data_IF_421404690603
#
_entry.id   IF_421404690603
#
_cell.length_a   1.000
_cell.length_b   1.000
_cell.length_c   1.000
_cell.angle_alpha   90.00
_cell.angle_beta   90.00
_cell.angle_gamma   90.00
#
_symmetry.space_group_name_H-M   'P 1'
#
loop_
_entity.id
_entity.type
_entity.pdbx_description
1 polymer ?
#
# COMPACT_ATOMS: atom_id res chain seq x y z
N UNK A 1 5.98 -50.87 -55.36
CA UNK A 1 5.20 -51.35 -54.53
C UNK A 1 5.05 -52.04 -53.64
N UNK A 2 5.56 -52.01 -52.27
CA UNK A 2 4.37 -51.29 -51.55
C UNK A 2 5.26 -50.56 -50.42
N UNK A 3 4.60 -49.45 -49.91
CA UNK A 3 5.07 -49.21 -48.53
C UNK A 3 3.99 -49.22 -47.24
N UNK A 4 4.90 -50.21 -46.10
CA UNK A 4 4.18 -50.64 -45.24
C UNK A 4 4.74 -49.05 -44.08
N UNK A 5 3.73 -48.30 -43.93
CA UNK A 5 4.15 -47.12 -42.68
C UNK A 5 3.85 -47.54 -41.22
N UNK A 6 5.36 -47.56 -40.53
CA UNK A 6 5.40 -47.85 -39.69
C UNK A 6 4.54 -46.43 -38.84
N UNK A 7 3.49 -46.49 -38.26
CA UNK A 7 3.20 -45.29 -37.51
C UNK A 7 3.48 -45.71 -35.72
N UNK A 8 4.60 -44.96 -35.16
CA UNK A 8 4.85 -44.94 -34.01
C UNK A 8 3.96 -44.04 -33.76
N UNK A 9 3.03 -44.51 -32.64
CA UNK A 9 2.50 -43.50 -31.67
C UNK A 9 3.30 -42.47 -30.86
N UNK A 10 3.73 -42.02 -30.79
CA UNK A 10 4.07 -40.90 -29.43
C UNK A 10 2.81 -41.36 -28.14
N UNK A 11 2.51 -42.08 -27.42
CA UNK A 11 2.00 -41.98 -26.31
C UNK A 11 2.88 -41.00 -25.16
N UNK A 12 2.71 -39.31 -25.73
CA UNK A 12 2.40 -38.32 -24.91
C UNK A 12 1.84 -38.46 -23.40
N UNK A 13 2.99 -39.43 -22.59
CA UNK A 13 2.24 -39.49 -21.17
C UNK A 13 2.17 -38.08 -20.94
N UNK A 14 1.04 -37.29 -20.88
CA UNK A 14 0.73 -36.01 -19.97
C UNK A 14 0.96 -36.10 -18.28
N UNK A 15 2.15 -36.61 -18.19
CA UNK A 15 1.92 -36.63 -16.35
C UNK A 15 1.04 -34.95 -16.33
N UNK A 16 -0.26 -35.13 -15.79
CA UNK A 16 -1.08 -34.21 -15.06
C UNK A 16 0.25 -33.62 -14.08
N UNK A 17 0.75 -32.18 -14.30
CA UNK A 17 1.22 -31.64 -12.85
C UNK A 17 0.35 -31.73 -11.96
N UNK A 18 0.52 -32.90 -10.80
CA UNK A 18 -0.14 -32.15 -9.49
C UNK A 18 0.68 -31.03 -9.34
N UNK A 19 -0.20 -29.78 -9.74
CA UNK A 19 0.26 -28.48 -9.01
C UNK A 19 0.50 -28.86 -7.61
N UNK A 20 1.51 -28.91 -6.98
CA UNK A 20 1.82 -29.03 -5.70
C UNK A 20 1.78 -27.75 -4.66
N UNK A 21 0.69 -28.06 -4.17
CA UNK A 21 0.47 -26.86 -2.81
C UNK A 21 1.56 -26.22 -2.37
N UNK A 22 1.60 -24.97 -3.09
CA UNK A 22 3.13 -23.90 -2.87
C UNK A 22 2.94 -22.98 -2.03
N UNK A 23 1.58 -22.12 -2.03
CA UNK A 23 1.33 -20.79 -1.63
C UNK A 23 2.12 -20.78 -0.50
N UNK A 24 2.59 -19.68 -0.75
CA UNK A 24 3.37 -19.20 0.27
C UNK A 24 3.48 -17.46 0.46
N UNK A 25 3.33 -17.03 1.48
CA UNK A 25 2.41 -15.47 1.79
C UNK A 25 3.69 -14.82 2.41
N UNK A 26 3.83 -13.50 2.27
CA UNK A 26 4.37 -12.08 2.96
C UNK A 26 3.38 -11.19 3.38
N UNK A 27 3.26 -10.71 4.95
CA UNK A 27 2.31 -9.71 5.04
C UNK A 27 2.88 -8.42 5.60
N UNK A 28 2.49 -7.30 5.03
CA UNK A 28 2.92 -6.22 5.97
C UNK A 28 1.72 -5.36 6.19
N UNK A 29 2.11 -4.30 7.25
CA UNK A 29 1.20 -2.76 7.62
C UNK A 29 2.10 -1.82 6.77
N UNK A 30 1.24 -1.09 6.24
CA UNK A 30 1.38 0.33 5.56
C UNK A 30 0.86 1.34 5.97
N UNK A 31 1.13 2.36 6.63
CA UNK A 31 0.79 3.36 6.70
C UNK A 31 0.04 4.58 5.80
N UNK A 32 -1.48 4.56 5.75
CA UNK A 32 -1.75 5.19 4.55
C UNK A 32 -2.10 6.36 4.26
N UNK A 33 -2.68 6.78 5.57
CA UNK A 33 -3.26 8.38 5.76
C UNK A 33 -3.15 8.62 7.66
N UNK A 34 -2.47 9.31 7.63
CA UNK A 34 -3.15 10.26 9.26
C UNK A 34 -3.93 11.31 9.07
N UNK A 35 -5.12 11.07 9.61
CA UNK A 35 -6.23 12.52 9.16
C UNK A 35 -6.08 12.92 10.83
N UNK A 36 -5.30 14.13 11.11
CA UNK A 36 -5.26 14.22 12.76
C UNK A 36 -6.50 15.56 12.63
N UNK A 37 -7.21 16.04 11.80
CA UNK A 37 -8.19 16.94 11.95
C UNK A 37 -9.42 16.45 12.26
N UNK A 38 -9.36 14.96 11.94
CA UNK A 38 -10.27 13.75 12.66
C UNK A 38 -10.13 12.70 13.60
N UNK A 39 -9.13 12.97 14.28
CA UNK A 39 -8.23 12.12 14.91
C UNK A 39 -8.02 10.53 14.81
N UNK A 40 -7.59 10.46 13.44
CA UNK A 40 -7.80 9.40 12.90
C UNK A 40 -6.74 8.48 12.26
N UNK A 41 -6.15 7.09 12.32
CA UNK A 41 -4.74 6.49 11.74
C UNK A 41 -5.09 5.23 11.06
N UNK A 42 -5.34 5.93 9.54
CA UNK A 42 -5.35 4.51 8.46
C UNK A 42 -4.42 3.84 7.97
N UNK A 43 -4.34 2.43 8.67
CA UNK A 43 -3.54 1.64 8.11
C UNK A 43 -3.83 0.62 7.00
N UNK A 44 -2.99 0.28 6.37
CA UNK A 44 -3.41 -1.05 5.12
C UNK A 44 -2.55 -2.08 5.14
N UNK A 45 -3.16 -3.34 5.60
CA UNK A 45 -2.99 -4.49 5.47
C UNK A 45 -2.73 -5.24 3.72
N UNK A 46 -1.87 -5.78 4.16
CA UNK A 46 -1.44 -6.38 2.41
C UNK A 46 -0.97 -7.69 2.53
N UNK A 47 -1.01 -8.36 1.50
CA UNK A 47 -0.73 -9.79 1.69
C UNK A 47 0.20 -10.08 -0.44
N UNK A 48 1.12 -10.29 -0.29
CA UNK A 48 1.81 -10.76 -1.38
C UNK A 48 2.23 -12.81 -1.33
N UNK A 49 2.08 -13.26 -2.50
CA UNK A 49 2.96 -14.62 -2.70
C UNK A 49 4.46 -13.89 -2.30
N UNK A 50 5.15 -14.66 -1.47
CA UNK A 50 6.32 -14.63 -1.42
C UNK A 50 7.52 -14.68 -2.80
N UNK A 51 7.05 -15.94 -3.81
CA UNK A 51 8.19 -16.13 -4.60
C UNK A 51 7.25 -16.37 -6.10
N UNK A 52 7.31 -16.15 -7.13
CA UNK A 52 6.53 -16.44 -8.45
C UNK A 52 5.77 -18.16 -8.33
N UNK A 53 6.41 -18.86 -8.05
CA UNK A 53 6.44 -20.48 -7.45
C UNK A 53 5.45 -20.43 -6.40
N UNK A 54 5.24 -19.63 -5.79
CA UNK A 54 4.17 -19.80 -4.57
C UNK A 54 2.80 -18.70 -4.70
N UNK A 55 2.54 -18.21 -6.08
CA UNK A 55 1.09 -17.71 -5.82
C UNK A 55 0.26 -18.50 -5.74
N UNK A 56 -0.97 -18.01 -5.69
CA UNK A 56 -1.97 -18.77 -4.87
C UNK A 56 -3.24 -18.10 -5.71
N UNK A 57 -4.01 -18.71 -4.85
CA UNK A 57 -5.45 -18.02 -5.08
C UNK A 57 -6.36 -17.59 -3.54
N UNK A 58 -6.35 -16.37 -3.05
CA UNK A 58 -6.92 -16.06 -1.77
C UNK A 58 -8.18 -16.78 -1.24
N UNK A 59 -7.76 -17.30 -0.21
CA UNK A 59 -8.77 -18.03 0.70
C UNK A 59 -9.36 -17.23 1.91
N UNK A 60 -9.72 -18.01 2.77
CA UNK A 60 -9.94 -17.94 4.42
C UNK A 60 -8.59 -16.99 4.83
N UNK A 61 -8.69 -15.91 5.45
CA UNK A 61 -7.58 -15.20 6.51
C UNK A 61 -7.67 -15.34 8.18
N UNK A 62 -6.91 -15.12 8.56
CA UNK A 62 -7.13 -14.53 10.03
C UNK A 62 -5.45 -13.20 10.25
N UNK A 63 -5.66 -12.50 9.78
CA UNK A 63 -4.60 -11.54 10.10
C UNK A 63 -4.56 -10.90 11.46
N UNK A 64 -3.00 -11.16 12.31
CA UNK A 64 -3.42 -10.80 13.70
C UNK A 64 -2.05 -9.72 13.85
N UNK A 65 -2.36 -8.95 14.46
CA UNK A 65 -1.37 -7.90 15.39
C UNK A 65 -1.42 -7.29 16.30
N UNK A 66 -0.43 -6.58 17.06
CA UNK A 66 -0.58 -5.76 18.05
C UNK A 66 -0.32 -4.56 18.10
N UNK A 67 -0.97 -3.61 18.94
CA UNK A 67 -0.78 -2.25 18.84
C UNK A 67 -0.94 -1.47 20.12
N UNK A 68 -0.09 -0.46 20.25
CA UNK A 68 -0.40 0.36 22.05
C UNK A 68 -1.57 1.08 21.84
N UNK A 69 -2.43 0.74 22.92
CA UNK A 69 -3.79 1.02 23.17
C UNK A 69 -3.91 2.39 24.27
N UNK A 70 -2.31 2.98 24.03
CA UNK A 70 -2.64 4.41 25.21
C UNK A 70 -2.49 5.44 23.39
N UNK A 71 -2.05 5.23 22.55
CA UNK A 71 -2.17 5.80 21.87
C UNK A 71 -2.91 5.70 20.26
N UNK A 72 -3.46 4.67 20.44
CA UNK A 72 -4.04 4.37 19.10
C UNK A 72 -5.48 3.30 19.22
N UNK A 73 -6.22 3.62 19.33
CA UNK A 73 -7.53 2.81 19.96
C UNK A 73 -8.94 2.56 18.92
N UNK A 74 -9.47 1.78 19.25
CA UNK A 74 -10.74 1.27 18.38
C UNK A 74 -10.89 0.99 17.03
N UNK A 75 -10.11 0.28 16.86
CA UNK A 75 -9.85 -0.08 15.42
C UNK A 75 -11.16 -0.69 14.73
N UNK A 76 -11.59 -0.14 13.92
CA UNK A 76 -12.37 -0.04 12.38
C UNK A 76 -12.17 -0.93 11.38
N UNK A 77 -12.78 -1.03 10.02
CA UNK A 77 -12.36 -1.58 9.32
C UNK A 77 -13.37 -0.57 8.30
N UNK A 78 -12.34 0.84 7.35
CA UNK A 78 -12.72 2.08 6.45
C UNK A 78 -12.73 1.34 5.23
N UNK A 79 -12.28 0.27 4.49
CA UNK A 79 -12.38 0.04 3.71
C UNK A 79 -11.89 -1.10 3.29
N UNK A 80 -12.40 -1.98 2.12
CA UNK A 80 -12.00 -3.43 2.36
C UNK A 80 -12.27 -3.61 1.17
N UNK A 81 -11.20 -4.44 0.67
CA UNK A 81 -11.46 -5.40 -1.12
C UNK A 81 -12.32 -6.29 -0.99
N UNK A 82 -13.45 -6.14 -2.18
CA UNK A 82 -14.25 -7.24 -2.13
C UNK A 82 -13.85 -8.43 -3.12
N UNK A 83 -13.50 -9.64 -2.09
CA UNK A 83 -13.23 -10.75 -2.56
C UNK A 83 -14.11 -11.75 -2.84
N UNK A 84 -15.39 -11.28 -3.12
CA UNK A 84 -16.32 -12.13 -3.51
C UNK A 84 -16.76 -11.17 -4.73
N UNK A 85 -17.23 -11.86 -6.26
CA UNK A 85 -17.18 -11.24 -7.31
C UNK A 85 -18.33 -10.59 -7.81
N UNK A 86 -18.18 -10.20 -8.75
CA UNK A 86 -19.38 -8.78 -9.00
C UNK A 86 -20.90 -9.30 -9.29
N UNK A 87 -21.75 -9.36 -8.31
CA UNK A 87 -23.46 -9.45 -8.48
C UNK A 87 -24.05 -8.11 -8.52
N UNK A 88 -24.61 -7.44 -9.11
CA UNK A 88 -25.47 -6.35 -9.28
C UNK A 88 -26.31 -6.18 -7.93
N UNK A 89 -26.29 -5.89 -6.93
CA UNK A 89 -26.37 -6.13 -5.44
C UNK A 89 -25.42 -6.90 -4.92
N UNK A 90 -24.40 -6.35 -4.22
CA UNK A 90 -23.54 -7.18 -3.39
C UNK A 90 -24.64 -7.88 -2.89
N UNK A 91 -24.29 -9.53 -3.08
CA UNK A 91 -25.19 -10.24 -2.04
C UNK A 91 -24.68 -10.10 -0.86
N UNK A 92 -26.36 -9.66 -0.15
CA UNK A 92 -25.93 -9.71 1.58
C UNK A 92 -25.98 -10.92 2.56
N UNK A 93 -25.87 -11.73 1.69
CA UNK A 93 -25.51 -13.02 2.42
C UNK A 93 -24.11 -13.20 2.84
N UNK A 94 -23.04 -12.61 2.22
CA UNK A 94 -21.40 -12.83 3.12
C UNK A 94 -20.70 -11.49 3.14
N UNK A 95 -20.74 -10.73 4.40
CA UNK A 95 -19.86 -9.98 4.93
C UNK A 95 -19.95 -9.78 6.60
N UNK A 96 -19.04 -9.94 7.66
CA UNK A 96 -17.82 -9.34 7.03
C UNK A 96 -16.48 -9.42 7.78
N UNK A 97 -15.20 -8.92 7.31
CA UNK A 97 -14.23 -8.98 7.77
C UNK A 97 -14.17 -8.85 9.55
N UNK A 98 -14.38 -9.49 10.50
CA UNK A 98 -14.59 -9.41 11.91
C UNK A 98 -13.37 -8.53 12.47
N UNK A 99 -13.36 -7.33 13.13
CA UNK A 99 -12.43 -6.91 14.12
C UNK A 99 -12.45 -6.88 15.11
N UNK A 100 -12.17 -8.42 15.87
CA UNK A 100 -12.33 -8.11 16.94
C UNK A 100 -11.19 -7.59 18.12
N UNK A 101 -10.95 -6.16 18.15
CA UNK A 101 -10.33 -5.27 19.05
C UNK A 101 -10.24 -5.84 20.39
N UNK A 102 -9.32 -6.04 21.46
CA UNK A 102 -9.13 -6.46 22.03
C UNK A 102 -8.19 -5.32 23.20
N UNK A 103 -8.36 -4.65 24.21
CA UNK A 103 -7.50 -4.00 25.56
C UNK A 103 -6.99 -5.30 26.07
N UNK A 104 -6.09 -5.71 26.30
CA UNK A 104 -5.53 -6.54 27.19
C UNK A 104 -5.78 -5.66 28.36
N UNK A 105 -5.08 -6.26 29.69
CA UNK A 105 -5.41 -5.76 31.27
C UNK A 105 -4.09 -4.20 30.78
N UNK A 106 -3.14 -4.94 29.74
CA UNK A 106 -2.08 -3.50 29.92
C UNK A 106 -2.23 -3.22 28.97
N UNK A 107 -1.10 -2.18 28.55
CA UNK A 107 -1.51 -1.23 27.20
C UNK A 107 -1.29 -1.28 25.24
N UNK A 108 -1.53 -2.72 25.71
CA UNK A 108 -1.47 -3.29 24.23
C UNK A 108 -2.74 -3.91 23.60
N UNK A 109 -2.59 -3.55 22.73
CA UNK A 109 -4.30 -3.60 22.04
C UNK A 109 -4.08 -4.93 20.80
N UNK A 110 -5.06 -5.98 20.40
CA UNK A 110 -4.89 -7.20 19.49
C UNK A 110 -5.81 -6.38 18.50
N UNK A 111 -5.82 -6.62 17.47
CA UNK A 111 -6.27 -6.81 16.29
C UNK A 111 -6.43 -8.31 15.82
N UNK A 112 -7.55 -8.74 15.37
CA UNK A 112 -7.80 -9.67 14.50
C UNK A 112 -8.61 -9.43 13.45
N UNK A 113 -8.01 -9.17 12.21
CA UNK A 113 -8.91 -9.52 10.95
C UNK A 113 -9.04 -10.80 10.51
N UNK A 114 -10.56 -10.68 10.50
CA UNK A 114 -10.64 -12.03 9.58
C UNK A 114 -11.31 -12.40 8.32
N UNK A 115 -11.06 -13.06 7.08
CA UNK A 115 -11.15 -13.34 5.88
C UNK A 115 -12.20 -14.07 5.71
N UNK A 116 -13.23 -14.24 5.36
CA UNK A 116 -14.13 -15.06 5.20
C UNK A 116 -14.26 -15.60 3.53
N UNK A 117 -13.30 -16.00 2.86
CA UNK A 117 -13.98 -16.52 1.64
C UNK A 117 -14.78 -17.54 1.25
N UNK A 118 -15.62 -17.18 0.72
CA UNK A 118 -16.51 -18.56 0.27
C UNK A 118 -16.68 -18.31 -1.08
N UNK A 119 -15.96 -19.54 -1.74
CA UNK A 119 -15.88 -19.53 -3.36
C UNK A 119 -16.96 -20.10 -3.72
N UNK A 120 -17.53 -18.66 -4.17
CA UNK A 120 -18.75 -18.59 -5.49
C UNK A 120 -18.69 -17.38 -5.98
N UNK A 121 -18.13 -18.26 -7.03
CA UNK A 121 -17.81 -17.34 -8.42
C UNK A 121 -16.28 -17.35 -8.73
N UNK A 122 -16.36 -17.50 -10.60
CA UNK A 122 -15.08 -18.04 -10.90
C UNK A 122 -13.93 -17.20 -10.91
N UNK A 123 -13.63 -16.43 -9.41
CA UNK A 123 -13.07 -15.15 -9.58
C UNK A 123 -11.81 -14.76 -8.49
N UNK A 124 -11.86 -15.60 -8.13
CA UNK A 124 -10.62 -15.71 -6.61
C UNK A 124 -9.52 -14.98 -7.03
N UNK A 125 -9.13 -14.02 -6.07
CA UNK A 125 -8.08 -12.77 -6.04
C UNK A 125 -7.04 -13.60 -6.36
N UNK A 126 -6.21 -13.44 -7.71
CA UNK A 126 -5.04 -14.01 -7.33
C UNK A 126 -4.03 -13.26 -6.43
N UNK A 127 -3.32 -14.17 -5.47
CA UNK A 127 -2.06 -13.14 -4.65
C UNK A 127 -0.90 -13.53 -5.87
N UNK A 128 -0.39 -12.48 -6.17
CA UNK A 128 0.89 -12.50 -7.34
C UNK A 128 2.24 -12.29 -5.61
N UNK A 129 2.83 -12.02 -6.58
CA UNK A 129 4.47 -11.24 -6.32
C UNK A 129 4.49 -10.19 -5.83
N UNK A 130 3.14 -9.07 -6.34
CA UNK A 130 2.77 -8.13 -6.02
C UNK A 130 1.71 -7.74 -4.96
N UNK A 131 2.00 -6.76 -4.17
CA UNK A 131 1.71 -6.41 -2.83
C UNK A 131 -0.14 -5.75 -3.07
N UNK A 132 -1.01 -6.96 -2.34
CA UNK A 132 -2.22 -6.87 -2.78
C UNK A 132 -3.04 -6.18 -1.45
N UNK A 133 -3.46 -4.74 -1.32
CA UNK A 133 -4.25 -4.31 -0.43
C UNK A 133 -5.35 -5.11 -0.01
N UNK A 134 -5.50 -5.63 1.03
CA UNK A 134 -6.57 -6.69 1.75
C UNK A 134 -8.17 -5.45 2.32
N UNK A 135 -7.55 -4.68 3.15
CA UNK A 135 -7.69 -4.33 4.32
C UNK A 135 -7.45 -2.75 4.46
N UNK A 136 -8.16 -1.44 4.48
CA UNK A 136 -7.76 -0.41 5.30
C UNK A 136 -8.82 -0.11 6.55
N UNK A 137 -7.51 -0.32 7.91
CA UNK A 137 -7.96 -0.02 9.18
C UNK A 137 -7.65 1.07 9.94
N UNK A 138 -9.25 1.86 10.11
CA UNK A 138 -9.00 2.83 10.59
C UNK A 138 -8.92 2.76 12.11
N UNK A 139 -7.86 3.64 13.42
CA UNK A 139 -8.04 3.63 14.54
C UNK A 139 -8.35 4.83 15.06
N UNK A 140 -8.60 5.03 15.98
CA UNK A 140 -8.56 6.35 16.52
C UNK A 140 -7.02 6.86 17.20
N UNK A 141 -6.66 8.25 16.96
CA UNK A 141 -5.97 8.28 17.44
C UNK A 141 -6.35 9.04 18.93
N UNK A 142 -5.48 8.80 20.34
CA UNK A 142 -5.20 8.93 21.44
C UNK A 142 -5.06 10.83 21.64
N UNK A 143 -4.17 10.64 21.26
CA UNK A 143 -3.43 12.46 21.21
C UNK A 143 -2.31 12.66 19.85
N UNK A 144 -3.12 13.21 19.38
CA UNK A 144 -2.22 13.76 18.11
C UNK A 144 -0.88 14.52 17.96
N UNK A 145 -0.45 15.12 19.25
CA UNK A 145 0.16 15.37 19.86
C UNK A 145 1.34 15.11 20.63
N UNK A 146 1.30 13.62 20.53
CA UNK A 146 2.16 12.61 21.69
C UNK A 146 3.54 12.49 20.70
N UNK A 147 4.16 12.51 21.43
CA UNK A 147 5.64 12.61 20.96
C UNK A 147 6.30 11.53 20.59
N UNK A 148 6.02 10.14 21.47
CA UNK A 148 5.94 8.76 21.61
C UNK A 148 5.66 8.25 20.33
N UNK A 149 6.66 7.88 19.63
CA UNK A 149 6.03 6.29 18.28
C UNK A 149 5.23 5.35 19.07
N UNK A 150 4.56 4.72 17.74
CA UNK A 150 4.09 3.06 18.42
C UNK A 150 4.74 2.26 16.63
N UNK A 151 4.88 1.43 17.67
CA UNK A 151 4.61 -0.19 16.25
C UNK A 151 3.47 -0.60 16.62
N UNK A 152 2.98 -0.97 15.22
CA UNK A 152 2.32 -2.51 15.04
C UNK A 152 3.10 -3.15 14.81
N UNK A 153 2.28 -4.70 15.51
CA UNK A 153 3.42 -5.58 15.33
C UNK A 153 2.90 -6.74 15.19
N UNK A 154 3.00 -7.58 13.73
CA UNK A 154 2.87 -9.05 13.53
C UNK A 154 2.65 -9.92 14.75
N UNK A 155 1.97 -10.50 14.85
CA UNK A 155 1.73 -11.89 15.65
C UNK A 155 2.05 -13.02 14.15
N UNK A 156 3.32 -13.19 14.53
CA UNK A 156 3.52 -14.16 13.51
C UNK A 156 3.17 -15.76 13.47
N UNK A 157 3.48 -16.06 12.15
CA UNK A 157 3.29 -18.15 12.51
C UNK A 157 3.50 -19.06 13.59
N UNK A 158 4.25 -18.57 14.49
CA UNK A 158 4.62 -19.42 15.87
C UNK A 158 3.91 -18.38 17.01
N UNK A 159 3.26 -17.15 16.82
CA UNK A 159 2.53 -16.21 18.33
C UNK A 159 1.10 -17.02 18.66
N UNK A 160 0.75 -18.08 18.97
CA UNK A 160 -0.65 -18.28 19.49
C UNK A 160 -1.55 -17.65 19.90
N UNK A 161 -3.20 -17.23 19.05
CA UNK A 161 -3.46 -17.45 17.88
C UNK A 161 -2.90 -16.77 17.13
N UNK A 162 -2.31 -17.65 15.52
CA UNK A 162 -1.50 -17.11 14.82
C UNK A 162 -1.96 -16.62 13.69
N UNK A 163 -1.13 -15.48 12.79
CA UNK A 163 -1.42 -14.99 11.86
C UNK A 163 -1.41 -16.32 10.31
N UNK A 164 -2.33 -16.43 9.65
CA UNK A 164 -2.78 -17.64 8.95
C UNK A 164 -3.53 -17.13 7.87
N UNK A 165 -3.19 -17.43 6.66
CA UNK A 165 -4.15 -17.70 5.28
C UNK A 165 -4.04 -19.07 4.60
N UNK A 166 -5.20 -19.10 3.80
CA UNK A 166 -5.39 -20.50 3.44
C UNK A 166 -5.74 -20.24 1.80
N UNK A 167 -4.79 -20.90 0.81
CA UNK A 167 -5.34 -20.96 -0.58
C UNK A 167 -6.37 -21.57 -0.94
N UNK A 168 -6.75 -21.04 -1.96
CA UNK A 168 -7.82 -21.86 -2.65
C UNK A 168 -7.66 -22.74 -4.19
N UNK A 169 -8.07 -23.71 -4.11
CA UNK A 169 -8.19 -24.78 -5.49
C UNK A 169 -8.91 -25.10 -6.14
N UNK A 170 -9.51 -24.61 -7.24
CA UNK A 170 -10.44 -24.80 -7.90
C UNK A 170 -10.34 -26.50 -8.43
N UNK A 171 -11.75 -27.21 -8.23
CA UNK A 171 -12.10 -28.89 -8.69
C UNK A 171 -12.11 -28.52 -9.66
N UNK A 172 -11.42 -29.51 -11.43
CA UNK A 172 -11.85 -29.50 -12.71
C UNK A 172 -12.86 -30.12 -12.99
N UNK A 173 -13.78 -30.69 -12.44
CA UNK A 173 -14.20 -32.34 -12.81
C UNK A 173 -15.94 -31.40 -12.49
N UNK A 174 -16.83 -30.49 -11.75
CA UNK A 174 -17.68 -30.50 -11.54
C UNK A 174 -18.29 -29.18 -12.33
N UNK A 175 -19.69 -29.30 -12.92
CA UNK A 175 -20.19 -28.22 -13.44
C UNK A 175 -20.79 -27.06 -12.43
N UNK A 176 -20.68 -27.65 -11.04
CA UNK A 176 -20.92 -27.19 -9.55
C UNK A 176 -19.25 -26.51 -9.36
N UNK A 177 -19.17 -24.90 -8.73
CA UNK A 177 -17.82 -24.64 -8.51
C UNK A 177 -17.46 -25.77 -6.88
N UNK A 178 -16.89 -26.21 -7.24
CA UNK A 178 -16.18 -26.87 -6.01
C UNK A 178 -14.92 -26.99 -5.96
N UNK A 179 -14.44 -26.55 -4.40
CA UNK A 179 -12.66 -25.95 -4.20
C UNK A 179 -12.73 -26.85 -2.95
N UNK A 180 -11.00 -26.84 -2.83
CA UNK A 180 -10.64 -27.58 -1.77
C UNK A 180 -10.28 -26.12 -1.07
N UNK A 181 -9.70 -26.09 0.14
CA UNK A 181 -8.60 -24.93 0.72
C UNK A 181 -7.97 -25.85 1.32
N UNK A 182 -6.47 -25.19 1.70
CA UNK A 182 -5.41 -25.52 1.99
C UNK A 182 -4.78 -24.89 2.54
N UNK A 183 -3.93 -24.76 3.15
CA UNK A 183 -2.80 -24.01 4.02
C UNK A 183 -1.86 -23.09 3.52
N UNK A 184 -1.59 -21.62 3.36
CA UNK A 184 -0.87 -21.45 2.79
C UNK A 184 -0.04 -20.92 3.87
N UNK A 185 1.40 -21.79 3.44
CA UNK A 185 2.82 -21.21 3.99
C UNK A 185 3.19 -19.84 4.70
N UNK A 186 3.26 -19.15 5.97
CA UNK A 186 3.83 -18.51 6.23
C UNK A 186 5.48 -18.53 5.85
N UNK A 187 6.08 -17.19 4.82
CA UNK A 187 7.40 -16.88 4.61
C UNK A 187 7.98 -16.70 5.69
N UNK A 188 7.74 -16.04 6.56
CA UNK A 188 8.86 -15.28 7.88
C UNK A 188 8.96 -14.21 7.38
N UNK A 189 8.21 -13.54 6.31
CA UNK A 189 8.26 -12.13 6.12
C UNK A 189 6.99 -11.69 6.87
N UNK A 190 7.23 -10.49 7.74
CA UNK A 190 6.15 -10.19 8.12
C UNK A 190 6.50 -8.36 8.79
N UNK A 191 6.31 -7.79 8.30
CA UNK A 191 6.85 -6.10 7.98
C UNK A 191 5.76 -5.62 8.79
N UNK A 192 6.28 -5.07 10.12
CA UNK A 192 5.88 -4.03 10.64
C UNK A 192 5.62 -2.63 10.32
N UNK A 193 4.57 -2.12 11.01
CA UNK A 193 4.69 -0.41 10.86
C UNK A 193 5.06 0.38 12.04
N UNK A 194 6.08 1.10 12.24
CA UNK A 194 6.77 1.85 13.09
C UNK A 194 5.98 3.04 12.84
N UNK A 195 5.63 3.64 13.29
CA UNK A 195 5.19 5.24 13.65
C UNK A 195 6.53 5.83 14.65
N UNK A 196 7.42 6.63 14.39
CA UNK A 196 8.22 7.14 15.35
C UNK A 196 8.03 8.09 16.09
N UNK A 197 7.12 8.92 15.83
CA UNK A 197 6.06 10.12 16.77
C UNK A 197 4.21 10.10 16.14
N UNK A 198 3.76 10.64 16.44
CA UNK A 198 2.10 10.82 16.10
C UNK A 198 1.97 12.54 15.82
N UNK A 199 2.90 13.46 16.73
CA UNK A 199 2.81 15.20 16.42
C UNK A 199 3.27 15.06 15.31
N UNK A 200 4.59 14.48 14.65
CA UNK A 200 5.37 13.74 13.74
C UNK A 200 4.14 13.91 12.71
N UNK A 201 3.55 12.97 12.67
CA UNK A 201 2.59 12.48 11.38
C UNK A 201 1.28 13.64 11.13
N UNK A 202 1.25 14.05 12.21
CA UNK A 202 0.00 15.32 12.89
C UNK A 202 0.24 16.80 12.45
N UNK A 203 1.30 17.21 12.52
CA UNK A 203 1.70 18.05 12.34
C UNK A 203 2.21 19.00 10.79
N UNK A 204 1.99 17.72 10.08
CA UNK A 204 2.43 17.72 8.80
C UNK A 204 4.44 17.75 8.64
N UNK A 205 5.11 18.04 9.59
CA UNK A 205 6.09 18.01 10.27
C UNK A 205 6.73 16.61 10.44
N UNK A 206 7.29 15.80 9.93
CA UNK A 206 7.97 14.73 10.28
C UNK A 206 9.12 15.46 10.63
N UNK A 207 9.53 15.43 12.30
CA UNK A 207 10.62 15.80 13.15
C UNK A 207 11.76 14.37 12.81
N UNK A 208 11.68 13.35 11.84
CA UNK A 208 12.23 12.68 11.65
C UNK A 208 12.77 13.74 10.01
N UNK A 209 12.17 14.50 9.38
CA UNK A 209 12.87 15.19 8.57
C UNK A 209 13.85 15.93 8.40
N UNK A 210 14.79 15.70 9.14
CA UNK A 210 16.16 16.32 8.94
C UNK A 210 16.76 14.92 8.12
N UNK A 211 16.39 15.35 7.15
CA UNK A 211 17.07 14.82 5.77
C UNK A 211 16.27 14.15 4.83
N UNK A 212 14.67 13.91 4.49
CA UNK A 212 14.04 13.35 4.22
C UNK A 212 13.89 14.56 3.11
N UNK A 213 14.04 14.24 1.56
CA UNK A 213 14.30 15.62 0.38
C UNK A 213 12.45 15.61 0.05
N UNK A 214 12.06 16.98 0.51
CA UNK A 214 10.32 17.84 0.34
C UNK A 214 10.36 18.46 -0.80
N UNK A 215 9.51 17.89 -1.95
CA UNK A 215 9.26 18.61 -2.80
C UNK A 215 7.75 19.52 -2.38
N UNK A 216 7.67 20.65 -2.53
CA UNK A 216 6.22 21.23 -2.41
C UNK A 216 5.12 20.77 -3.36
N UNK A 217 4.09 20.34 -2.95
CA UNK A 217 2.88 20.41 -4.10
C UNK A 217 2.43 22.04 -4.47
N UNK A 218 2.73 22.83 -3.94
CA UNK A 218 2.39 24.33 -3.94
C UNK A 218 2.84 25.64 -3.40
N UNK A 219 3.29 26.29 -4.14
CA UNK A 219 3.39 27.83 -3.38
C UNK A 219 2.55 29.13 -3.63
N UNK A 220 3.11 30.32 -2.78
CA UNK A 220 1.83 31.14 -3.15
C UNK A 220 2.72 32.32 -3.05
N UNK A 221 3.30 32.88 -4.45
CA UNK A 221 4.33 34.48 -4.38
C UNK A 221 3.08 35.46 -4.15
N UNK A 222 2.71 35.57 -3.37
CA UNK A 222 1.32 37.06 -2.47
C UNK A 222 2.70 37.91 -1.85
N UNK A 223 4.18 37.85 -1.58
CA UNK A 223 4.58 38.58 -0.60
C UNK A 223 4.28 38.82 0.73
N UNK A 224 3.91 37.37 1.23
CA UNK A 224 3.56 37.60 2.60
C UNK A 224 4.73 37.35 3.43
N UNK A 225 5.68 36.72 2.92
CA UNK A 225 6.85 35.85 3.25
C UNK A 225 6.46 34.75 3.71
N UNK A 226 5.64 34.14 3.58
CA UNK A 226 4.99 32.35 3.64
C UNK A 226 4.62 31.84 2.31
N UNK A 227 5.59 30.50 2.08
CA UNK A 227 5.81 29.67 0.75
C UNK A 227 5.66 30.92 -0.50
N UNK A 228 6.36 31.99 -0.33
CA UNK A 228 6.64 32.60 -2.07
C UNK A 228 7.30 32.62 -2.77
N UNK A 229 8.45 31.15 -2.79
CA UNK A 229 8.43 30.56 -3.71
C UNK A 229 8.72 29.16 -4.15
N UNK A 230 8.98 28.64 -4.73
CA UNK A 230 9.51 27.21 -4.95
C UNK A 230 10.42 26.69 -4.05
N UNK A 231 9.83 25.73 -3.11
CA UNK A 231 11.76 25.64 -1.52
C UNK A 231 11.45 24.19 -2.07
N UNK A 232 12.71 23.61 -2.45
CA UNK A 232 12.52 22.44 -2.63
C UNK A 232 13.67 22.21 -1.09
N UNK A 233 13.10 21.52 0.01
CA UNK A 233 13.73 21.41 1.24
C UNK A 233 14.22 20.21 1.41
N UNK A 234 15.69 20.13 2.14
CA UNK A 234 16.21 19.09 2.60
C UNK A 234 16.86 18.39 1.27
N UNK A 235 17.43 19.07 0.67
CA UNK A 235 17.96 18.98 -0.58
C UNK A 235 19.77 18.52 -0.15
N UNK A 236 20.04 19.28 1.28
CA UNK A 236 21.37 18.60 1.77
C UNK A 236 22.83 18.96 0.58
N UNK A 237 23.61 18.07 0.06
CA UNK A 237 24.63 18.31 -0.88
C UNK A 237 24.38 18.36 -2.13
N UNK A 238 23.00 17.43 -2.64
CA UNK A 238 22.33 17.64 -3.50
C UNK A 238 22.21 18.83 -4.62
N UNK A 239 22.98 18.29 -5.96
CA UNK A 239 22.67 19.54 -6.81
C UNK A 239 21.07 18.75 -7.82
N UNK A 240 20.13 19.83 -7.83
CA UNK A 240 19.00 19.66 -8.13
C UNK A 240 18.79 20.48 -9.66
N UNK A 241 18.81 20.08 -10.90
CA UNK A 241 18.31 20.33 -11.90
C UNK A 241 16.83 20.44 -12.02
N UNK A 242 15.98 21.76 -12.74
CA UNK A 242 14.97 21.51 -11.99
C UNK A 242 14.06 22.58 -13.58
N UNK A 243 13.21 22.13 -14.48
CA UNK A 243 12.30 22.51 -15.44
C UNK A 243 10.68 22.42 -15.14
N UNK A 244 10.05 23.69 -15.30
CA UNK A 244 8.71 23.83 -15.17
C UNK A 244 7.87 24.08 -16.19
N UNK A 245 7.20 23.34 -16.60
CA UNK A 245 6.44 23.73 -17.76
C UNK A 245 4.98 24.25 -17.60
N UNK A 246 4.20 25.47 -17.85
CA UNK A 246 2.76 25.48 -18.38
C UNK A 246 1.83 24.12 -18.42
N UNK A 247 0.71 24.14 -18.73
CA UNK A 247 -0.33 23.56 -18.78
C UNK A 247 -0.22 22.83 -19.97
N UNK A 248 0.32 23.47 -20.90
CA UNK A 248 0.45 22.76 -22.72
C UNK A 248 1.68 22.41 -22.72
N UNK A 249 2.26 21.94 -22.13
CA UNK A 249 4.07 21.45 -21.88
C UNK A 249 4.88 22.78 -22.08
N UNK A 250 4.78 23.52 -22.14
CA UNK A 250 5.73 24.71 -22.25
C UNK A 250 6.71 25.36 -21.15
N UNK A 251 8.19 25.13 -21.33
CA UNK A 251 9.08 25.31 -21.03
C UNK A 251 8.87 26.69 -20.35
N UNK A 252 8.87 27.28 -18.60
CA UNK A 252 8.49 29.13 -18.20
C UNK A 252 9.40 29.13 -17.32
N UNK A 253 10.41 27.70 -16.95
CA UNK A 253 11.47 28.45 -16.27
C UNK A 253 12.45 27.07 -16.19
N UNK A 254 13.92 27.19 -16.32
CA UNK A 254 14.72 25.99 -16.18
C UNK A 254 15.93 26.67 -15.42
N UNK A 255 16.46 25.69 -14.63
CA UNK A 255 17.74 25.84 -14.11
C UNK A 255 18.50 24.12 -13.66
N UNK A 256 19.63 24.56 -13.67
CA UNK A 256 20.60 23.47 -13.85
C UNK A 256 21.17 23.10 -12.22
N UNK A 257 20.73 24.04 -11.45
CA UNK A 257 21.47 24.31 -10.05
C UNK A 257 20.61 25.42 -9.35
N UNK A 258 19.63 24.69 -9.11
CA UNK A 258 18.40 25.24 -8.43
C UNK A 258 18.54 25.82 -7.24
N UNK A 259 18.54 27.25 -6.85
CA UNK A 259 19.06 28.02 -5.73
C UNK A 259 17.68 27.79 -4.85
N UNK A 260 16.68 27.39 -4.96
CA UNK A 260 14.79 27.85 -4.81
C UNK A 260 14.67 28.90 -4.48
N UNK A 261 14.92 29.86 -5.62
CA UNK A 261 14.53 30.78 -6.28
C UNK A 261 13.61 31.34 -7.18
N UNK A 262 12.79 30.25 -7.54
CA UNK A 262 12.15 30.84 -7.97
C UNK A 262 10.55 31.03 -7.45
N UNK A 263 9.75 32.54 -7.98
CA UNK A 263 8.76 33.02 -7.96
C UNK A 263 7.30 33.25 -8.16
N UNK A 264 7.59 32.54 -9.14
CA UNK A 264 6.32 32.03 -9.63
C UNK A 264 6.68 33.39 -11.02
N UNK A 265 7.81 33.34 -11.67
CA UNK A 265 7.66 34.76 -12.80
C UNK A 265 8.25 33.94 -14.05
N UNK A 266 7.64 34.23 -15.10
CA UNK A 266 8.43 33.97 -16.52
C UNK A 266 8.77 34.94 -17.22
N UNK A 267 9.72 35.37 -17.21
CA UNK A 267 10.49 36.49 -17.91
C UNK A 267 10.25 38.09 -17.17
N UNK A 268 10.24 37.58 -15.79
CA UNK A 268 9.66 38.89 -14.76
C UNK A 268 8.29 39.10 -14.83
N UNK A 269 7.28 37.98 -15.97
CA UNK A 269 6.14 38.63 -15.57
C UNK A 269 5.20 37.31 -15.00
N UNK A 270 4.75 37.68 -13.70
CA UNK A 270 3.43 37.07 -13.11
C UNK A 270 2.91 35.73 -13.36
N UNK A 271 3.37 34.88 -13.40
CA UNK A 271 2.49 33.45 -13.92
C UNK A 271 0.37 33.53 -13.14
N UNK A 272 -0.20 33.39 -13.49
CA UNK A 272 -1.27 33.35 -13.56
C UNK A 272 -1.80 32.38 -12.07
N UNK A 273 -2.18 32.55 -11.37
CA UNK A 273 -2.78 31.50 -10.68
C UNK A 273 -3.59 30.08 -11.12
N UNK A 274 -2.57 28.78 -10.68
CA UNK A 274 -3.68 27.64 -11.68
C UNK A 274 -2.08 26.42 -11.43
N UNK A 275 -2.49 25.70 -12.35
CA UNK A 275 -1.70 24.32 -12.50
C UNK A 275 -0.47 24.06 -13.44
N UNK A 276 0.60 24.29 -12.70
CA UNK A 276 1.98 23.58 -13.54
C UNK A 276 2.42 22.47 -13.18
N UNK A 277 3.42 21.84 -13.58
CA UNK A 277 4.54 20.79 -14.21
C UNK A 277 5.70 21.08 -13.39
N UNK A 278 6.51 20.28 -13.03
CA UNK A 278 8.35 20.16 -12.63
C UNK A 278 8.43 19.00 -13.24
N UNK A 279 10.06 18.75 -13.58
CA UNK A 279 10.06 17.88 -13.99
C UNK A 279 11.60 18.30 -12.56
N UNK A 280 11.90 17.48 -11.94
CA UNK A 280 13.25 17.23 -10.75
C UNK A 280 14.10 16.54 -11.52
N UNK A 281 15.53 16.58 -11.42
CA UNK A 281 16.62 15.92 -11.41
C UNK A 281 17.86 15.91 -10.55
N UNK A 282 17.76 15.11 -9.52
CA UNK A 282 18.85 15.44 -8.65
C UNK A 282 20.60 14.24 -9.19
N UNK A 283 21.82 15.15 -8.36
CA UNK A 283 23.20 14.57 -9.08
C UNK A 283 23.21 13.22 -8.00
N UNK A 284 22.10 12.52 -7.57
CA UNK A 284 22.25 11.07 -7.23
C UNK A 284 21.21 9.81 -8.17
N UNK A 285 20.65 10.69 -9.18
CA UNK A 285 19.97 9.95 -10.45
C UNK A 285 18.77 10.04 -10.05
N UNK A 286 18.01 10.33 -9.10
CA UNK A 286 16.55 10.13 -8.98
C UNK A 286 15.91 11.31 -9.47
N UNK A 287 14.61 11.16 -10.07
CA UNK A 287 14.08 11.90 -10.84
C UNK A 287 12.74 12.25 -10.27
N UNK A 288 12.02 12.89 -10.75
CA UNK A 288 10.31 13.83 -9.86
C UNK A 288 9.90 14.61 -10.97
N UNK A 289 8.58 13.97 -11.53
CA UNK A 289 7.32 14.72 -12.91
C UNK A 289 6.65 14.75 -11.75
N UNK A 290 5.82 16.36 -11.53
CA UNK A 290 4.60 15.98 -11.05
C UNK A 290 3.87 17.61 -10.95
N UNK A 291 2.68 18.10 -10.62
CA UNK A 291 1.61 18.42 -10.88
C UNK A 291 2.19 19.63 -9.88
N UNK A 292 2.51 21.00 -10.31
CA UNK A 292 2.39 21.96 -9.03
C UNK A 292 1.36 22.81 -8.91
N UNK A 293 1.02 23.65 -7.91
CA UNK A 293 -0.10 24.60 -7.85
C UNK A 293 0.60 26.16 -7.51
N UNK A 294 0.23 27.18 -8.32
CA UNK A 294 0.64 28.18 -7.79
C UNK A 294 -1.07 29.31 -7.16
N UNK A 295 -0.57 29.63 -6.40
CA UNK A 295 -1.72 30.83 -5.76
C UNK A 295 -1.41 31.94 -5.55
N UNK A 296 -1.83 33.16 -6.15
CA UNK A 296 -1.53 34.49 -5.52
C UNK A 296 -3.17 35.00 -4.50
#
# INVERSE_FOLDING_TARGET
>A
MDMKRFFFLFAVCSSLLAEAQNGKFDVRLQLKKADCAQMKLLVTVEVKAHDENSSFLMGNANFRFSYDAHLIKAPVIADQQNFTSQGENASLNYNPLSLNGSVERNANGIVSLNIIYSGSEQNATPVSTNWLPIATLQFDLVNPDEKAGTTLVWNDDKAFPVTGLSEVVLKKTTPEFDYDTYVAKASGVFENLTIKSLSSLCSGSNPDAEGELRIPEGFSPNGDGTNDKFTIANLGKLVAEVTIFDRNGTVIYESKDYQNDWDGRDRSKDLPTGTYFYSIRLSDGRKFTRSLTLSR
#
